data_IF_397604714659
#
_entry.id   IF_397604714659
#
_cell.length_a   1.000
_cell.length_b   1.000
_cell.length_c   1.000
_cell.angle_alpha   90.00
_cell.angle_beta   90.00
_cell.angle_gamma   90.00
#
_symmetry.space_group_name_H-M   'P 1'
#
loop_
_entity.id
_entity.type
_entity.pdbx_description
1 polymer ?
#
# COMPACT_ATOMS: atom_id res chain seq x y z
N UNK A 1 -12.40 30.73 -0.64
CA UNK A 1 -11.28 29.58 -1.54
C UNK A 1 -10.32 29.21 -0.24
N UNK A 2 -9.50 30.18 0.55
CA UNK A 2 -8.39 30.00 1.20
C UNK A 2 -8.90 29.14 2.55
N UNK A 3 -9.86 28.93 2.79
CA UNK A 3 -10.51 28.07 4.33
C UNK A 3 -10.38 26.50 3.93
N UNK A 4 -10.32 26.11 2.64
CA UNK A 4 -10.19 24.42 2.26
C UNK A 4 -9.68 23.81 2.25
N UNK A 5 -7.92 24.95 1.76
CA UNK A 5 -6.46 24.52 1.28
C UNK A 5 -5.93 23.56 2.15
N UNK A 6 -5.73 23.74 3.26
CA UNK A 6 -5.24 23.06 4.63
C UNK A 6 -5.70 21.93 4.48
N UNK A 7 -7.06 21.85 4.52
CA UNK A 7 -7.70 20.36 4.32
C UNK A 7 -7.33 19.63 3.66
N UNK A 8 -6.94 19.86 2.26
CA UNK A 8 -7.01 19.50 0.64
C UNK A 8 -5.31 19.29 1.16
N UNK A 9 -4.42 20.22 1.83
CA UNK A 9 -3.16 19.76 1.86
C UNK A 9 -3.18 18.34 2.73
N UNK A 10 -3.25 18.40 4.15
CA UNK A 10 -3.31 17.30 5.17
C UNK A 10 -3.95 15.93 4.24
N UNK A 11 -5.29 15.94 3.45
CA UNK A 11 -5.44 15.04 2.92
C UNK A 11 -4.20 14.68 1.80
N UNK A 12 -3.79 15.06 1.26
CA UNK A 12 -2.62 14.76 0.41
C UNK A 12 -1.62 13.62 1.05
N UNK A 13 -0.77 14.74 1.96
CA UNK A 13 -0.15 14.14 2.94
C UNK A 13 -0.09 13.00 3.47
N UNK A 14 -1.68 12.75 4.36
CA UNK A 14 -2.16 11.63 5.05
C UNK A 14 -1.87 9.92 4.18
N UNK A 15 -2.67 11.07 2.86
CA UNK A 15 -2.69 9.40 1.83
C UNK A 15 -0.99 9.24 1.36
N UNK A 16 -0.47 9.90 1.27
CA UNK A 16 0.84 9.20 0.72
C UNK A 16 1.64 9.14 2.35
N UNK A 17 1.14 9.18 3.17
CA UNK A 17 1.81 8.54 4.32
C UNK A 17 1.35 7.07 4.54
N UNK A 18 0.17 6.89 4.21
CA UNK A 18 -0.14 5.73 4.40
C UNK A 18 0.36 4.32 2.97
N UNK A 19 0.42 5.30 2.22
CA UNK A 19 1.23 4.49 1.17
C UNK A 19 2.54 4.01 1.56
N UNK A 20 3.56 4.75 2.04
CA UNK A 20 4.73 4.49 3.00
C UNK A 20 4.29 3.91 4.09
N UNK A 21 3.87 3.95 5.56
CA UNK A 21 3.07 2.92 6.41
C UNK A 21 2.66 1.26 5.41
N UNK A 22 1.80 1.06 4.53
CA UNK A 22 1.75 0.11 3.40
C UNK A 22 3.07 -0.69 3.09
N UNK A 23 3.85 -0.25 2.86
CA UNK A 23 5.09 -0.43 2.40
C UNK A 23 5.94 -0.71 3.36
N UNK A 24 5.90 -0.54 4.88
CA UNK A 24 7.01 -0.60 5.98
C UNK A 24 5.70 -1.47 6.41
N UNK A 25 4.47 -1.87 6.35
CA UNK A 25 3.76 -3.06 6.93
C UNK A 25 4.56 -4.49 6.34
N UNK A 26 4.72 -4.64 4.90
CA UNK A 26 4.71 -5.42 4.06
C UNK A 26 6.17 -6.12 4.48
N UNK A 27 7.16 -5.12 4.96
CA UNK A 27 8.52 -5.72 5.36
C UNK A 27 8.25 -6.02 6.66
N UNK A 28 7.37 -5.84 7.52
CA UNK A 28 6.72 -6.67 8.64
C UNK A 28 6.08 -7.93 8.49
N UNK A 29 5.67 -8.23 7.33
CA UNK A 29 5.11 -9.76 6.65
C UNK A 29 5.69 -10.38 6.47
N UNK A 30 7.04 -9.46 5.46
CA UNK A 30 8.13 -10.34 4.74
C UNK A 30 8.70 -11.14 6.47
N UNK A 31 9.11 -10.63 7.23
CA UNK A 31 9.80 -10.67 8.52
C UNK A 31 8.74 -11.77 9.27
N UNK A 32 7.34 -12.34 9.30
CA UNK A 32 7.05 -13.18 10.12
C UNK A 32 6.75 -14.05 8.74
N UNK A 33 6.82 -14.48 7.61
CA UNK A 33 6.96 -15.46 6.51
C UNK A 33 8.00 -16.51 6.76
N UNK A 34 8.90 -16.23 8.01
CA UNK A 34 10.75 -17.26 8.26
C UNK A 34 11.08 -17.77 7.00
N UNK A 35 11.00 -17.12 6.03
CA UNK A 35 11.54 -18.04 4.91
C UNK A 35 12.80 -17.86 4.51
N UNK A 36 13.49 -18.99 4.42
CA UNK A 36 14.93 -19.28 4.45
C UNK A 36 15.77 -20.38 3.66
N UNK A 37 16.59 -19.58 3.08
CA UNK A 37 17.39 -20.15 2.05
C UNK A 37 18.65 -21.36 3.09
N UNK A 38 18.25 -22.85 2.15
CA UNK A 38 19.35 -23.53 3.00
C UNK A 38 20.32 -24.42 1.94
N UNK A 39 21.18 -24.88 2.38
CA UNK A 39 22.43 -25.90 1.55
C UNK A 39 21.88 -26.89 1.73
N UNK A 40 21.39 -27.64 1.08
CA UNK A 40 21.38 -29.15 1.02
C UNK A 40 22.56 -29.84 0.87
N UNK A 41 22.95 -31.18 1.84
CA UNK A 41 23.68 -32.17 1.22
C UNK A 41 23.62 -32.71 0.04
N UNK A 42 22.80 -32.86 -1.02
CA UNK A 42 22.08 -33.40 -1.93
C UNK A 42 22.30 -31.99 -3.23
N UNK A 43 23.28 -31.93 -4.09
CA UNK A 43 23.13 -30.82 -5.35
C UNK A 43 21.98 -30.66 -5.71
N UNK A 44 21.52 -31.76 -5.80
CA UNK A 44 20.00 -32.14 -6.64
C UNK A 44 18.64 -31.81 -5.93
N UNK A 45 18.83 -31.61 -4.40
CA UNK A 45 17.76 -31.60 -3.72
C UNK A 45 17.14 -30.38 -4.00
N UNK A 46 16.09 -30.21 -4.22
CA UNK A 46 14.73 -28.70 -3.85
C UNK A 46 14.44 -28.61 -2.88
N UNK A 47 15.74 -28.45 -1.84
CA UNK A 47 15.40 -28.37 -0.12
C UNK A 47 14.93 -26.96 0.16
N UNK A 48 14.82 -26.65 -0.87
CA UNK A 48 14.28 -24.50 -0.69
C UNK A 48 12.90 -24.56 -1.41
N UNK A 49 12.14 -25.22 -1.64
CA UNK A 49 11.15 -25.66 -2.82
C UNK A 49 10.08 -25.27 -0.84
N UNK A 50 9.56 -25.83 0.14
CA UNK A 50 9.43 -25.30 1.22
C UNK A 50 8.97 -24.30 1.62
N UNK A 51 10.59 -23.26 1.66
CA UNK A 51 10.50 -22.48 3.02
C UNK A 51 11.31 -20.90 1.79
N UNK A 52 11.47 -21.26 0.66
CA UNK A 52 11.68 -20.01 0.36
C UNK A 52 10.78 -20.06 -1.27
N UNK A 53 10.43 -21.02 -1.58
CA UNK A 53 9.65 -20.52 -2.66
C UNK A 53 8.42 -20.44 -2.52
N UNK A 54 7.74 -21.20 -2.02
CA UNK A 54 6.29 -21.36 -1.43
C UNK A 54 5.73 -20.66 -0.50
N UNK A 55 7.06 -20.21 0.16
CA UNK A 55 6.82 -19.15 1.10
C UNK A 55 6.92 -17.45 0.58
N UNK A 56 7.25 -17.54 -0.27
CA UNK A 56 7.48 -15.96 -0.41
C UNK A 56 7.76 -15.85 -2.44
N UNK A 57 8.64 -16.35 -3.08
CA UNK A 57 8.93 -16.77 -4.59
C UNK A 57 8.37 -17.69 -5.36
N UNK A 58 6.76 -17.96 -5.37
CA UNK A 58 5.89 -18.62 -5.68
C UNK A 58 4.57 -17.75 -6.52
N UNK A 59 4.82 -18.38 -7.58
CA UNK A 59 3.73 -17.53 -8.80
C UNK A 59 2.50 -18.03 -8.81
N UNK A 60 2.48 -19.04 -7.71
CA UNK A 60 0.86 -19.62 -7.18
C UNK A 60 0.36 -18.70 -6.84
N UNK A 61 -0.81 -18.22 -6.95
CA UNK A 61 -2.01 -17.08 -6.81
C UNK A 61 -2.03 -16.71 -4.95
N UNK A 62 -2.03 -17.75 -4.88
CA UNK A 62 -2.50 -18.03 -3.43
C UNK A 62 -1.30 -17.78 -2.49
N UNK A 63 0.01 -17.81 -2.70
CA UNK A 63 1.16 -16.87 -2.52
C UNK A 63 1.52 -15.90 -2.90
N UNK A 64 1.75 -15.57 -4.18
CA UNK A 64 2.18 -14.03 -4.59
C UNK A 64 1.15 -13.52 -4.26
N UNK A 65 0.01 -13.03 -4.71
CA UNK A 65 -1.11 -12.02 -4.14
C UNK A 65 -1.34 -12.00 -2.97
N UNK A 66 -1.12 -12.79 -1.94
CA UNK A 66 -1.04 -12.85 -0.71
C UNK A 66 -0.03 -11.72 0.08
N UNK A 67 1.03 -12.15 -0.73
CA UNK A 67 2.37 -11.31 -0.17
C UNK A 67 3.01 -10.43 -0.25
N UNK A 68 2.54 -10.71 -1.77
CA UNK A 68 3.19 -8.81 -2.47
C UNK A 68 1.85 -7.85 -2.49
N UNK A 69 0.79 -8.08 -2.11
CA UNK A 69 -0.52 -7.25 -2.27
C UNK A 69 -0.10 -5.78 -1.27
N UNK A 70 0.23 -6.02 -0.09
CA UNK A 70 0.29 -4.55 0.58
C UNK A 70 1.50 -3.61 -0.38
N UNK A 71 2.62 -4.58 -0.69
CA UNK A 71 4.04 -3.60 -1.17
C UNK A 71 3.19 -3.42 -2.91
N UNK A 72 2.31 -3.86 -3.38
CA UNK A 72 2.13 -3.42 -4.77
C UNK A 72 1.05 -2.14 -4.61
N UNK A 73 -0.13 -2.17 -3.52
CA UNK A 73 -1.28 -1.21 -3.13
C UNK A 73 -0.26 0.26 -2.48
N UNK A 74 0.68 -0.13 -1.25
CA UNK A 74 1.67 0.72 -1.14
C UNK A 74 2.27 1.79 -1.96
N UNK A 75 3.09 0.93 -2.97
CA UNK A 75 3.99 1.55 -4.06
C UNK A 75 3.38 2.37 -5.10
N UNK A 76 1.88 1.86 -5.50
CA UNK A 76 1.04 2.49 -6.28
C UNK A 76 0.46 3.72 -5.51
N UNK A 77 0.44 3.56 -4.49
CA UNK A 77 -0.32 5.17 -3.48
C UNK A 77 1.60 6.23 -3.36
N UNK A 78 2.32 5.45 -3.27
CA UNK A 78 3.16 6.30 -3.09
C UNK A 78 3.59 6.88 -4.57
N UNK A 79 3.88 6.17 -5.69
CA UNK A 79 4.30 6.35 -6.57
C UNK A 79 3.03 7.67 -7.60
N UNK A 80 2.00 7.08 -6.63
CA UNK A 80 0.92 8.62 -7.76
C UNK A 80 0.94 9.80 -7.02
N UNK A 81 1.75 10.00 -6.12
CA UNK A 81 2.00 11.43 -5.80
C UNK A 81 3.44 12.20 -6.15
N UNK A 82 3.95 10.97 -7.39
CA UNK A 82 5.21 11.52 -8.09
C UNK A 82 4.77 12.17 -9.41
N UNK A 83 4.90 13.62 -9.77
CA UNK A 83 4.79 13.85 -11.48
C UNK A 83 5.23 13.24 -12.20
N UNK A 84 6.47 12.31 -11.97
CA UNK A 84 7.11 11.20 -12.76
C UNK A 84 6.45 10.14 -13.22
N UNK A 85 5.64 9.73 -12.51
CA UNK A 85 4.89 7.93 -12.34
C UNK A 85 3.50 8.09 -13.31
N UNK A 86 3.11 7.84 -13.60
CA UNK A 86 1.88 8.07 -14.48
C UNK A 86 0.94 7.12 -14.32
N UNK A 87 0.64 7.43 -12.85
CA UNK A 87 -0.86 6.80 -11.70
C UNK A 87 -1.65 7.85 -11.25
N UNK A 88 -2.13 8.80 -12.46
CA UNK A 88 -3.05 9.81 -12.09
C UNK A 88 -3.89 9.78 -12.19
N UNK A 89 -4.38 7.97 -12.57
CA UNK A 89 -6.03 7.87 -12.17
C UNK A 89 -6.17 7.70 -10.89
N UNK A 90 -5.34 7.16 -10.09
CA UNK A 90 -5.84 7.25 -8.85
C UNK A 90 -6.00 8.65 -8.12
N UNK A 91 -5.36 9.37 -8.64
CA UNK A 91 -5.44 10.66 -7.75
C UNK A 91 -5.90 11.68 -8.40
N UNK A 92 -6.37 11.53 -9.68
CA UNK A 92 -7.37 12.06 -10.86
C UNK A 92 -8.17 13.41 -9.57
N UNK A 93 -8.74 12.70 -8.92
CA UNK A 93 -9.88 13.34 -7.86
C UNK A 93 -10.09 12.70 -6.38
N UNK A 94 -10.60 13.35 -5.50
CA UNK A 94 -10.83 12.72 -4.24
C UNK A 94 -11.66 11.87 -4.45
N UNK A 95 -12.58 11.22 -5.19
CA UNK A 95 -13.41 10.57 -5.34
C UNK A 95 -12.82 9.36 -5.42
N UNK A 96 -11.79 9.23 -6.55
CA UNK A 96 -10.97 8.13 -7.15
C UNK A 96 -9.85 8.06 -5.86
N UNK A 97 -9.41 8.54 -5.29
CA UNK A 97 -8.88 8.54 -3.90
C UNK A 97 -9.47 7.76 -2.90
N UNK A 98 -10.35 8.36 -2.38
CA UNK A 98 -11.26 7.69 -1.51
C UNK A 98 -11.52 6.21 -1.70
N UNK A 99 -11.78 6.17 -3.26
CA UNK A 99 -12.45 4.24 -3.19
C UNK A 99 -11.06 3.90 -3.27
N UNK A 100 -9.73 3.90 -3.58
CA UNK A 100 -8.86 3.10 -3.57
C UNK A 100 -7.95 3.39 -1.90
N UNK A 101 -8.37 3.79 -1.41
CA UNK A 101 -7.79 4.25 0.31
C UNK A 101 -8.49 3.22 0.81
N UNK A 102 -10.19 2.69 0.68
CA UNK A 102 -10.82 1.91 1.24
C UNK A 102 -10.16 0.48 0.44
N UNK A 103 -9.69 0.32 -0.99
CA UNK A 103 -9.17 -0.87 -1.13
C UNK A 103 -8.22 -0.91 -0.63
N UNK A 104 -7.21 -0.42 -0.47
CA UNK A 104 -5.63 -0.88 0.52
C UNK A 104 -6.20 -0.85 1.95
N UNK A 105 -7.47 -0.29 2.30
CA UNK A 105 -7.49 -0.61 4.06
C UNK A 105 -7.89 -1.65 3.93
N UNK A 106 -9.07 -2.27 3.10
CA UNK A 106 -9.15 -3.95 3.44
C UNK A 106 -8.71 -4.76 2.70
N UNK A 107 -7.86 -4.63 1.74
CA UNK A 107 -6.93 -6.03 0.92
C UNK A 107 -5.41 -5.74 1.28
N UNK A 108 -4.89 -4.82 1.46
CA UNK A 108 -3.44 -4.77 1.89
C UNK A 108 -3.26 -3.75 3.16
N UNK A 109 -4.25 -3.79 3.92
CA UNK A 109 -3.59 -3.47 5.64
C UNK A 109 -4.58 -4.44 6.00
N UNK A 110 -5.39 -4.40 6.98
CA UNK A 110 -6.22 -5.11 8.15
C UNK A 110 -5.99 -6.43 8.42
N UNK A 111 -5.83 -7.01 7.45
CA UNK A 111 -5.63 -8.51 7.39
C UNK A 111 -3.75 -9.10 6.98
N UNK A 112 -3.13 -8.11 7.45
CA UNK A 112 -1.79 -8.66 7.26
C UNK A 112 -0.62 -8.03 8.59
N UNK A 113 -0.03 -8.69 9.40
CA UNK A 113 1.21 -8.56 10.66
C UNK A 113 0.50 -8.27 11.44
N UNK A 114 -0.98 -8.84 11.87
CA UNK A 114 -1.42 -8.72 13.38
C UNK A 114 -2.28 -7.27 13.48
N UNK A 115 -1.23 -7.09 14.40
CA UNK A 115 -2.18 -5.75 15.13
C UNK A 115 -1.67 -4.13 14.20
N UNK A 116 -0.36 -4.92 13.62
CA UNK A 116 0.25 -3.42 12.85
C UNK A 116 -0.42 -2.94 11.50
N UNK A 117 -0.99 -4.72 11.47
CA UNK A 117 -2.11 -4.14 10.14
C UNK A 117 -3.40 -3.30 10.72
N UNK A 118 -3.74 -3.17 11.54
CA UNK A 118 -4.91 -2.97 12.21
C UNK A 118 -4.46 -1.15 12.27
N UNK A 119 -3.60 -1.04 12.79
CA UNK A 119 -2.93 0.62 13.10
C UNK A 119 -2.57 0.85 11.33
N UNK A 120 -2.21 0.42 10.40
CA UNK A 120 -1.91 0.98 9.28
C UNK A 120 -3.44 1.32 8.84
N UNK A 121 -4.00 0.82 8.66
CA UNK A 121 -5.25 0.46 8.10
C UNK A 121 -6.11 1.73 8.73
N UNK A 122 -6.21 1.76 10.10
CA UNK A 122 -6.59 3.00 10.51
C UNK A 122 -6.09 4.15 10.21
N UNK A 123 -5.09 4.29 9.75
CA UNK A 123 -4.61 5.95 8.85
C UNK A 123 -5.12 5.66 7.51
N UNK A 124 -4.70 4.95 7.00
CA UNK A 124 -5.47 4.70 5.62
C UNK A 124 -7.11 4.94 5.54
N UNK A 125 -7.81 4.34 6.59
CA UNK A 125 -9.21 4.84 6.46
C UNK A 125 -9.34 6.11 6.56
N UNK A 126 -8.69 6.79 7.97
CA UNK A 126 -8.44 8.43 8.15
C UNK A 126 -8.27 8.90 6.70
N UNK A 127 -7.44 8.60 5.67
CA UNK A 127 -6.44 9.43 4.52
C UNK A 127 -7.94 8.73 3.67
N UNK A 128 -8.98 8.16 3.66
CA UNK A 128 -10.33 7.96 2.79
C UNK A 128 -11.61 8.83 3.63
N UNK A 129 -11.53 8.69 4.88
CA UNK A 129 -12.86 9.38 5.03
C UNK A 129 -12.43 11.33 4.93
N UNK A 130 -10.97 11.52 5.06
CA UNK A 130 -10.75 13.03 4.63
C UNK A 130 -10.77 13.12 3.06
N UNK A 131 -10.56 12.27 2.20
CA UNK A 131 -10.72 12.20 1.20
C UNK A 131 -12.31 12.34 0.80
N UNK A 132 -13.54 11.32 1.30
CA UNK A 132 -14.92 12.03 0.69
C UNK A 132 -15.13 13.06 1.44
N UNK A 133 -14.61 13.58 2.75
CA UNK A 133 -15.12 14.79 2.81
C UNK A 133 -14.52 16.06 1.25
N UNK A 134 -13.17 15.72 1.37
CA UNK A 134 -13.00 16.40 -0.11
C UNK A 134 -13.57 16.65 -1.36
N UNK A 135 -14.13 15.43 -1.37
CA UNK A 135 -15.22 14.95 -2.59
C UNK A 135 -16.44 15.92 -2.77
N UNK A 136 -16.98 16.37 -1.56
CA UNK A 136 -17.99 17.23 -1.72
C UNK A 136 -16.93 18.82 -1.51
N UNK A 137 -15.93 19.38 -1.00
CA UNK A 137 -15.81 20.55 -0.63
C UNK A 137 -14.71 20.95 -2.03
N UNK A 138 -14.03 19.63 -2.89
CA UNK A 138 -12.80 20.20 -3.76
C UNK A 138 -12.91 19.91 -4.95
N UNK A 139 -12.98 20.78 -5.72
CA UNK A 139 -12.79 20.02 -7.43
C UNK A 139 -11.06 20.14 -7.57
N UNK A 140 -10.61 19.18 -6.96
CA UNK A 140 -8.86 19.06 -7.84
C UNK A 140 -8.33 17.30 -7.79
N UNK A 141 -6.73 17.86 -7.74
CA UNK A 141 -6.35 16.70 -7.97
C UNK A 141 -6.03 16.28 -6.41
N UNK A 142 -6.08 14.97 -6.26
CA UNK A 142 -5.99 14.78 -4.57
C UNK A 142 -3.81 13.90 -4.77
N UNK A 143 -3.11 14.49 -5.64
CA UNK A 143 -1.52 13.81 -5.92
C UNK A 143 -1.00 15.79 -5.06
N UNK A 144 0.22 14.91 -4.49
CA UNK A 144 0.98 16.25 -4.05
C UNK A 144 1.95 16.68 -5.27
N UNK A 145 2.06 16.33 -6.23
CA UNK A 145 2.94 16.17 -7.18
C UNK A 145 4.31 16.73 -7.38
N UNK A 146 4.95 15.79 -6.55
CA UNK A 146 6.15 15.76 -6.03
C UNK A 146 7.24 15.44 -6.75
N UNK A 147 8.53 16.08 -7.22
CA UNK A 147 9.26 15.74 -8.14
C UNK A 147 9.09 16.43 -9.40
N UNK A 148 7.74 17.87 -9.58
CA UNK A 148 7.55 18.95 -10.34
C UNK A 148 8.71 19.73 -10.09
#
# INVERSE_FOLDING_TARGET
>A
MSSIEPLVTVTRWVGFVSGVLTIILWCFQLSSTSASISIGSDPLADVNKATWRMQLFSFVPSVFIDVWTPFVMGAMTLMSHFASFHLDYLTVNFAHYFIWSMLMALFGNIGYAGVVGIVVASVTLLAALLSLICVVMYKGTASLKLGS
#
